data_IF_358849897927
#
_entry.id   IF_358849897927
#
_cell.length_a   1.000
_cell.length_b   1.000
_cell.length_c   1.000
_cell.angle_alpha   90.00
_cell.angle_beta   90.00
_cell.angle_gamma   90.00
#
_symmetry.space_group_name_H-M   'P 1'
#
loop_
_entity.id
_entity.type
_entity.pdbx_description
1 polymer ?
#
# COMPACT_ATOMS: atom_id res chain seq x y z
N UNK A 1 8.92 54.85 -58.67
CA UNK A 1 9.73 55.71 -59.18
C UNK A 1 11.43 55.25 -58.89
N UNK A 2 12.27 54.62 -60.29
CA UNK A 2 13.50 54.27 -60.11
C UNK A 2 13.98 53.17 -59.18
N UNK A 3 15.01 52.44 -59.49
CA UNK A 3 15.45 51.83 -60.29
C UNK A 3 16.77 50.66 -60.00
N UNK A 4 16.54 49.26 -59.75
CA UNK A 4 16.87 48.76 -61.29
C UNK A 4 18.48 48.42 -61.52
N UNK A 5 19.42 47.48 -60.87
CA UNK A 5 19.95 46.39 -62.10
C UNK A 5 20.80 45.35 -61.20
N UNK A 6 20.87 43.81 -61.59
CA UNK A 6 20.91 43.11 -62.91
C UNK A 6 22.11 42.41 -63.00
N UNK A 7 22.88 41.78 -63.19
CA UNK A 7 22.43 40.79 -64.06
C UNK A 7 23.46 39.34 -63.47
N UNK A 8 22.98 37.82 -63.42
CA UNK A 8 22.96 37.41 -64.59
C UNK A 8 23.97 36.24 -64.15
N UNK A 9 24.38 34.65 -64.49
CA UNK A 9 24.19 33.62 -65.19
C UNK A 9 24.35 32.48 -64.60
N UNK A 10 23.22 31.50 -65.37
CA UNK A 10 23.86 30.35 -65.76
C UNK A 10 24.36 28.68 -64.62
N UNK A 11 23.32 28.08 -64.47
CA UNK A 11 22.60 26.95 -64.81
C UNK A 11 23.65 25.22 -65.62
N UNK A 12 23.21 24.55 -65.26
CA UNK A 12 24.06 22.92 -65.72
C UNK A 12 24.52 22.25 -64.75
N UNK A 13 24.20 21.11 -64.11
CA UNK A 13 23.97 19.43 -64.75
C UNK A 13 25.04 18.86 -64.52
N UNK A 14 25.52 17.85 -63.75
CA UNK A 14 25.58 16.08 -64.39
C UNK A 14 26.24 15.30 -63.42
N UNK A 15 25.29 14.59 -63.56
CA UNK A 15 26.11 12.94 -62.30
C UNK A 15 27.43 12.94 -62.46
N UNK A 16 27.51 11.87 -61.50
CA UNK A 16 28.90 11.06 -61.36
C UNK A 16 29.45 10.04 -60.52
N UNK A 17 28.61 8.57 -60.61
CA UNK A 17 29.58 7.56 -59.69
C UNK A 17 30.26 7.44 -59.42
N UNK A 18 30.97 6.86 -58.30
CA UNK A 18 31.70 6.81 -57.55
C UNK A 18 31.80 6.24 -55.99
N UNK A 19 32.13 4.57 -56.08
CA UNK A 19 32.12 3.80 -54.48
C UNK A 19 34.11 3.84 -54.56
N UNK A 20 33.79 4.02 -53.13
CA UNK A 20 34.46 3.29 -52.44
C UNK A 20 35.21 3.38 -51.00
N UNK A 21 35.00 3.06 -49.93
CA UNK A 21 35.79 2.43 -49.01
C UNK A 21 36.10 3.96 -47.65
N UNK A 22 34.98 3.36 -46.61
CA UNK A 22 35.14 3.93 -45.04
C UNK A 22 36.41 2.88 -44.67
N UNK A 23 37.58 3.76 -44.42
CA UNK A 23 38.65 2.91 -43.73
C UNK A 23 38.40 3.17 -42.32
N UNK A 24 38.19 2.14 -41.09
CA UNK A 24 38.22 1.72 -39.77
C UNK A 24 39.38 2.59 -39.46
N UNK A 25 38.92 3.28 -38.31
CA UNK A 25 40.08 3.53 -37.24
C UNK A 25 39.28 2.85 -35.66
N UNK A 26 39.66 1.68 -34.85
CA UNK A 26 39.33 1.34 -34.42
C UNK A 26 39.85 1.45 -33.02
N UNK A 27 39.94 1.06 -31.81
CA UNK A 27 40.87 1.45 -30.61
C UNK A 27 40.21 2.73 -29.66
N UNK A 28 40.52 2.71 -28.27
CA UNK A 28 40.36 1.60 -27.08
C UNK A 28 39.68 1.58 -26.20
N UNK A 29 38.77 0.46 -25.79
CA UNK A 29 37.99 0.14 -24.60
C UNK A 29 39.19 -0.18 -23.75
N UNK A 30 39.45 0.29 -22.84
CA UNK A 30 39.80 -0.14 -21.32
C UNK A 30 39.08 -1.26 -20.84
N UNK A 31 39.57 -2.01 -20.29
CA UNK A 31 38.93 -3.16 -19.35
C UNK A 31 37.99 -2.46 -18.08
N UNK A 32 36.50 -2.27 -18.22
CA UNK A 32 35.84 -1.95 -17.66
C UNK A 32 36.10 -2.43 -16.17
N UNK A 33 36.28 -1.55 -15.35
CA UNK A 33 36.03 -1.70 -13.65
C UNK A 33 34.89 -3.01 -13.38
N UNK A 34 35.24 -3.50 -13.02
CA UNK A 34 34.04 -4.52 -12.37
C UNK A 34 33.01 -3.36 -11.65
N UNK A 35 31.57 -3.63 -11.45
CA UNK A 35 31.00 -2.78 -10.16
C UNK A 35 31.46 -3.60 -9.50
N UNK A 36 31.39 -2.46 -7.83
CA UNK A 36 31.84 -2.68 -6.91
C UNK A 36 31.42 -3.59 -5.93
N UNK A 37 31.91 -4.92 -5.41
CA UNK A 37 30.83 -6.11 -5.08
C UNK A 37 30.33 -5.68 -3.74
N UNK A 38 29.61 -5.68 -3.51
CA UNK A 38 29.18 -5.58 -2.14
C UNK A 38 29.38 -5.98 -1.38
N UNK A 39 30.25 -5.16 -0.49
CA UNK A 39 30.34 -6.80 0.98
C UNK A 39 29.19 -6.65 1.84
N UNK A 40 28.89 -8.25 1.75
CA UNK A 40 27.95 -8.72 2.76
C UNK A 40 28.39 -8.32 4.13
N UNK A 41 27.58 -7.56 4.82
CA UNK A 41 28.29 -6.81 5.82
C UNK A 41 28.04 -7.91 6.63
N UNK A 42 28.48 -8.91 7.27
CA UNK A 42 28.09 -9.35 8.78
C UNK A 42 28.94 -8.52 9.75
N UNK A 43 28.96 -7.15 9.20
CA UNK A 43 28.90 -6.63 10.84
C UNK A 43 28.36 -7.73 12.56
N UNK A 44 29.43 -7.85 13.22
CA UNK A 44 28.61 -8.39 14.34
C UNK A 44 27.62 -7.27 15.13
N UNK A 45 27.37 -5.94 14.84
CA UNK A 45 26.61 -5.13 15.52
C UNK A 45 25.85 -5.01 15.13
N UNK A 46 25.48 -5.36 13.43
CA UNK A 46 24.34 -5.32 13.17
C UNK A 46 23.46 -6.48 13.01
N UNK A 47 24.40 -7.93 12.95
CA UNK A 47 23.39 -8.85 13.22
C UNK A 47 22.74 -8.37 14.71
N UNK A 48 23.54 -8.72 15.81
CA UNK A 48 22.67 -8.40 17.31
C UNK A 48 21.43 -7.10 17.08
N UNK A 49 21.74 -6.25 16.69
CA UNK A 49 20.40 -5.25 16.20
C UNK A 49 19.36 -6.04 15.09
N UNK A 50 19.56 -6.58 14.54
CA UNK A 50 18.86 -8.11 13.55
C UNK A 50 17.83 -8.86 14.67
N UNK A 51 18.26 -9.37 15.49
CA UNK A 51 18.58 -10.23 16.18
C UNK A 51 17.42 -9.35 17.16
N UNK A 52 17.78 -8.60 17.74
CA UNK A 52 16.66 -7.64 19.13
C UNK A 52 15.40 -7.22 17.98
N UNK A 53 15.86 -7.06 16.68
CA UNK A 53 14.38 -6.38 16.08
C UNK A 53 13.28 -7.85 15.45
N UNK A 54 13.64 -9.31 15.60
CA UNK A 54 13.36 -10.49 15.97
C UNK A 54 12.47 -10.69 17.34
N UNK A 55 13.15 -10.95 18.18
CA UNK A 55 12.83 -10.62 19.34
C UNK A 55 11.21 -9.40 19.83
N UNK A 56 11.64 -8.44 19.55
CA UNK A 56 10.75 -7.12 19.50
C UNK A 56 9.56 -7.66 18.85
N UNK A 57 9.78 -8.19 17.51
CA UNK A 57 8.62 -8.65 16.70
C UNK A 57 7.90 -9.72 17.17
N UNK A 58 8.41 -10.43 17.80
CA UNK A 58 7.89 -11.79 18.52
C UNK A 58 7.03 -10.92 19.87
N UNK A 59 7.79 -10.37 20.71
CA UNK A 59 7.28 -10.11 21.88
C UNK A 59 5.78 -8.51 21.76
N UNK A 60 6.18 -7.58 21.01
CA UNK A 60 5.08 -6.65 20.64
C UNK A 60 4.17 -6.70 19.58
N UNK A 61 4.55 -7.69 18.34
CA UNK A 61 3.62 -8.18 17.53
C UNK A 61 2.87 -9.56 17.73
N UNK A 62 3.65 -10.32 18.13
CA UNK A 62 2.87 -12.10 17.81
C UNK A 62 2.22 -12.29 18.90
N UNK A 63 2.66 -11.89 20.13
CA UNK A 63 2.60 -12.38 21.23
C UNK A 63 0.68 -12.34 21.65
N UNK A 64 0.33 -13.45 21.60
CA UNK A 64 -1.10 -13.92 21.76
C UNK A 64 -1.96 -13.74 20.33
N UNK A 65 -1.62 -13.72 19.16
CA UNK A 65 -2.18 -13.42 18.14
C UNK A 65 -1.65 -14.02 16.81
N UNK A 66 -0.14 -14.70 17.10
CA UNK A 66 0.44 -15.48 16.38
C UNK A 66 1.58 -15.82 16.51
N UNK A 67 1.10 -17.51 17.20
CA UNK A 67 1.66 -18.01 18.07
C UNK A 67 3.04 -18.93 17.10
N UNK A 68 2.54 -18.89 15.57
CA UNK A 68 3.67 -19.57 14.89
C UNK A 68 4.86 -18.56 14.36
N UNK A 69 4.50 -17.69 14.10
CA UNK A 69 5.35 -16.49 14.03
C UNK A 69 6.05 -15.83 14.96
N UNK A 70 5.67 -15.98 16.38
CA UNK A 70 6.31 -16.05 18.12
C UNK A 70 7.08 -16.61 18.27
N UNK A 71 7.11 -18.25 17.48
CA UNK A 71 7.71 -18.84 18.18
C UNK A 71 9.27 -18.89 17.00
N UNK A 72 9.07 -19.03 15.51
CA UNK A 72 9.75 -18.68 14.74
C UNK A 72 10.75 -17.29 14.96
N UNK A 73 10.09 -16.59 15.20
CA UNK A 73 10.62 -14.89 15.71
C UNK A 73 11.89 -15.13 16.72
N UNK A 74 11.62 -15.43 17.78
CA UNK A 74 12.79 -15.90 18.30
C UNK A 74 13.31 -17.04 18.15
N UNK A 75 13.19 -18.02 17.55
CA UNK A 75 14.46 -18.99 16.64
C UNK A 75 15.12 -18.56 16.15
N UNK A 76 14.74 -17.31 15.30
CA UNK A 76 15.21 -16.93 14.33
C UNK A 76 16.43 -16.01 14.97
N UNK A 77 16.07 -15.30 16.20
CA UNK A 77 16.87 -14.35 17.16
C UNK A 77 18.27 -15.28 17.53
N UNK A 78 17.83 -16.48 17.45
CA UNK A 78 19.19 -16.95 17.83
C UNK A 78 20.15 -18.05 17.07
N UNK A 79 19.51 -18.03 15.41
CA UNK A 79 20.28 -18.30 14.38
C UNK A 79 21.23 -17.40 13.72
N UNK A 80 22.07 -17.49 13.42
CA UNK A 80 23.05 -17.07 12.97
C UNK A 80 23.33 -16.79 11.62
N UNK A 81 22.26 -18.25 10.69
CA UNK A 81 22.30 -18.11 8.98
C UNK A 81 21.22 -17.61 8.52
N UNK A 82 20.00 -17.79 9.76
CA UNK A 82 19.02 -17.61 9.22
C UNK A 82 18.66 -16.01 9.21
N UNK A 83 19.97 -14.85 10.66
CA UNK A 83 19.76 -13.75 10.98
C UNK A 83 20.65 -13.13 9.31
N UNK A 84 21.50 -13.61 8.72
CA UNK A 84 22.22 -13.86 7.64
C UNK A 84 21.66 -13.55 6.32
N UNK A 85 20.30 -14.50 6.07
CA UNK A 85 19.47 -14.26 4.71
C UNK A 85 18.78 -13.13 5.27
N UNK A 86 17.64 -13.29 6.78
CA UNK A 86 16.91 -12.34 6.71
C UNK A 86 17.99 -10.72 6.86
N UNK A 87 19.23 -10.44 6.90
CA UNK A 87 19.48 -9.23 6.67
C UNK A 87 19.78 -8.63 5.27
N UNK A 88 19.00 -9.81 4.02
CA UNK A 88 19.01 -9.05 2.69
C UNK A 88 17.92 -8.60 2.38
N UNK A 89 16.78 -8.47 3.75
CA UNK A 89 15.84 -7.23 3.80
C UNK A 89 16.53 -5.94 3.16
N UNK A 90 15.98 -5.51 2.13
CA UNK A 90 16.13 -4.04 1.55
C UNK A 90 15.29 -2.53 1.89
N UNK A 91 14.10 -3.28 1.73
CA UNK A 91 12.73 -2.27 2.08
C UNK A 91 11.78 -2.71 2.80
N UNK A 92 11.98 -2.00 3.96
CA UNK A 92 11.23 -2.36 5.13
C UNK A 92 11.51 -3.40 6.55
N UNK A 93 10.65 -3.49 7.44
CA UNK A 93 10.60 -4.89 8.50
C UNK A 93 10.99 -5.89 7.87
N UNK A 94 12.48 -6.69 8.12
CA UNK A 94 13.06 -7.34 8.25
C UNK A 94 12.23 -8.39 8.40
N UNK A 95 11.44 -8.87 9.01
CA UNK A 95 10.82 -10.02 9.95
C UNK A 95 9.65 -10.11 9.16
N UNK A 96 8.73 -9.50 8.64
CA UNK A 96 7.93 -9.39 7.83
C UNK A 96 8.16 -9.78 6.69
N UNK A 97 9.00 -9.79 6.20
CA UNK A 97 9.59 -9.69 4.85
C UNK A 97 10.32 -11.35 4.75
N UNK A 98 11.08 -11.60 5.89
CA UNK A 98 11.35 -12.80 5.68
C UNK A 98 10.63 -14.06 5.92
N UNK A 99 9.43 -13.49 6.91
CA UNK A 99 8.27 -14.32 7.03
C UNK A 99 7.05 -14.63 5.43
N UNK A 100 7.21 -13.65 4.94
CA UNK A 100 6.17 -13.69 4.02
C UNK A 100 6.98 -13.91 2.53
N UNK A 101 8.11 -14.29 2.27
CA UNK A 101 8.79 -14.54 1.20
C UNK A 101 9.00 -16.28 1.49
N UNK A 102 9.14 -16.73 2.97
CA UNK A 102 9.29 -18.31 3.02
C UNK A 102 7.51 -18.51 3.40
N UNK A 103 6.75 -17.81 3.30
CA UNK A 103 5.07 -18.37 3.24
C UNK A 103 4.83 -18.48 1.25
N UNK A 104 5.40 -17.32 0.79
CA UNK A 104 5.35 -16.88 -0.66
C UNK A 104 5.45 -18.52 -1.14
N UNK A 105 6.90 -18.94 -1.05
CA UNK A 105 7.54 -20.28 -1.68
C UNK A 105 6.36 -22.17 -1.07
N UNK A 106 6.01 -21.70 0.20
CA UNK A 106 4.92 -22.84 0.77
C UNK A 106 3.36 -22.69 -0.35
N UNK A 107 3.64 -21.09 -0.79
CA UNK A 107 2.18 -21.36 -1.44
C UNK A 107 2.20 -21.44 -2.64
N UNK A 108 3.19 -21.54 -3.19
CA UNK A 108 3.15 -21.81 -4.99
C UNK A 108 3.97 -23.28 -5.20
N UNK A 109 4.70 -23.37 -4.52
CA UNK A 109 5.83 -24.39 -5.04
C UNK A 109 6.15 -25.61 -3.99
N UNK A 110 6.15 -25.04 -2.30
CA UNK A 110 6.47 -26.41 -1.82
C UNK A 110 5.14 -26.20 -0.87
N UNK A 111 4.06 -26.54 -1.19
CA UNK A 111 3.22 -27.46 0.04
C UNK A 111 3.41 -28.60 0.62
N UNK A 112 3.71 -29.22 -0.08
CA UNK A 112 3.77 -30.92 0.17
C UNK A 112 5.30 -30.92 1.32
N UNK A 113 6.17 -29.64 1.63
CA UNK A 113 7.21 -29.42 2.71
C UNK A 113 6.79 -29.61 4.41
N UNK A 114 7.55 -30.36 4.69
CA UNK A 114 7.39 -30.90 6.20
C UNK A 114 6.63 -29.11 6.86
N UNK A 115 7.41 -28.09 6.57
CA UNK A 115 6.92 -26.83 6.86
C UNK A 115 5.68 -26.49 6.94
N UNK A 116 5.03 -26.77 5.85
CA UNK A 116 3.67 -26.72 5.93
C UNK A 116 2.71 -27.14 6.40
N UNK A 117 2.85 -28.33 7.05
CA UNK A 117 2.34 -28.60 8.25
C UNK A 117 2.30 -27.53 9.48
N UNK A 118 2.50 -26.45 9.56
CA UNK A 118 2.61 -25.32 10.48
C UNK A 118 1.98 -24.31 9.95
N UNK A 119 1.19 -24.45 8.58
CA UNK A 119 0.79 -22.88 7.92
C UNK A 119 -0.59 -23.42 8.08
N UNK A 120 -1.51 -22.59 9.18
CA UNK A 120 -2.68 -22.72 9.06
C UNK A 120 -3.24 -21.77 7.40
N UNK A 121 -2.59 -21.32 6.64
CA UNK A 121 -2.95 -21.00 5.28
C UNK A 121 -2.81 -22.18 4.64
N UNK A 122 -2.73 -23.28 4.86
CA UNK A 122 -1.85 -24.29 3.73
C UNK A 122 -2.80 -25.56 4.47
N UNK A 123 -2.98 -25.73 5.59
CA UNK A 123 -3.93 -27.16 6.31
C UNK A 123 -4.75 -26.56 7.82
N UNK A 124 -5.44 -27.19 7.55
CA UNK A 124 -6.78 -26.82 8.15
C UNK A 124 -6.56 -26.65 9.61
N UNK A 125 -5.66 -27.88 10.32
CA UNK A 125 -5.13 -28.09 11.50
C UNK A 125 -3.80 -28.20 11.57
N UNK A 126 -3.01 -27.76 11.56
CA UNK A 126 -1.39 -26.89 11.68
C UNK A 126 -1.09 -27.58 13.23
N UNK A 127 0.43 -28.38 12.84
CA UNK A 127 0.83 -28.81 14.23
C UNK A 127 1.06 -27.73 14.56
N UNK A 128 1.51 -28.61 16.53
CA UNK A 128 1.94 -27.43 17.22
C UNK A 128 3.59 -26.13 16.86
N UNK A 129 3.36 -25.08 17.24
CA UNK A 129 4.32 -24.06 17.00
C UNK A 129 5.54 -24.58 17.15
N UNK A 130 5.63 -25.03 18.36
CA UNK A 130 6.73 -25.35 19.31
C UNK A 130 8.03 -26.91 18.50
N UNK A 131 7.08 -26.93 17.19
CA UNK A 131 7.95 -28.29 16.51
C UNK A 131 8.38 -27.15 15.19
N UNK A 132 7.99 -26.38 15.10
CA UNK A 132 8.97 -25.72 13.67
C UNK A 132 9.84 -24.96 13.58
N UNK A 133 10.24 -24.87 14.38
CA UNK A 133 11.67 -24.39 14.31
C UNK A 133 12.53 -25.14 13.32
N UNK A 134 12.48 -26.54 13.67
CA UNK A 134 13.49 -27.22 13.42
C UNK A 134 13.26 -27.19 11.19
N UNK A 135 12.21 -27.63 11.21
CA UNK A 135 11.63 -27.70 9.67
C UNK A 135 11.82 -26.13 9.23
N UNK A 136 11.56 -25.33 9.78
CA UNK A 136 11.55 -23.59 9.36
C UNK A 136 12.68 -23.63 8.94
N UNK A 137 14.23 -23.96 9.62
CA UNK A 137 14.95 -23.95 9.75
C UNK A 137 15.87 -24.37 8.58
N UNK A 138 15.19 -25.31 8.33
CA UNK A 138 15.87 -26.94 7.08
C UNK A 138 15.33 -25.69 5.53
N UNK A 139 14.12 -25.91 5.74
CA UNK A 139 13.62 -25.09 4.33
C UNK A 139 14.37 -23.57 4.04
N UNK A 140 14.86 -22.90 5.48
CA UNK A 140 14.86 -21.20 4.98
C UNK A 140 16.37 -21.53 4.06
N UNK A 141 17.16 -22.73 4.35
CA UNK A 141 18.40 -22.88 4.13
C UNK A 141 18.56 -23.58 2.65
N UNK A 142 17.74 -24.42 2.63
CA UNK A 142 17.49 -24.91 1.54
C UNK A 142 16.97 -24.25 0.13
N UNK A 143 16.73 -23.21 0.39
CA UNK A 143 15.88 -21.77 -0.26
C UNK A 143 16.23 -20.78 0.35
N UNK A 144 17.36 -20.36 0.48
CA UNK A 144 18.05 -19.22 0.91
C UNK A 144 18.13 -18.42 -0.57
N UNK A 145 18.55 -19.21 -1.84
CA UNK A 145 18.60 -17.96 -2.66
C UNK A 145 17.41 -17.07 -3.25
N UNK A 146 16.39 -17.90 -3.05
CA UNK A 146 14.99 -17.69 -3.89
C UNK A 146 14.72 -16.44 -2.81
N UNK A 147 14.94 -16.21 -1.51
CA UNK A 147 14.39 -15.88 0.00
C UNK A 147 14.77 -14.75 -0.13
N UNK A 148 16.33 -15.00 -0.29
CA UNK A 148 17.15 -13.30 -0.27
C UNK A 148 16.83 -12.60 -2.00
N UNK A 149 16.51 -13.38 -2.92
CA UNK A 149 16.43 -12.55 -3.90
C UNK A 149 15.11 -11.90 -3.52
N UNK A 150 13.80 -12.22 -3.18
CA UNK A 150 12.51 -11.77 -2.85
C UNK A 150 12.84 -10.64 -1.91
N UNK A 151 13.72 -10.67 -1.18
CA UNK A 151 14.11 -9.84 0.14
C UNK A 151 15.06 -9.00 -0.39
N UNK A 152 15.19 -8.46 -1.44
CA UNK A 152 16.32 -7.72 -2.21
C UNK A 152 14.92 -6.81 -3.14
N UNK A 153 13.99 -7.30 -3.13
CA UNK A 153 13.24 -6.92 -4.05
C UNK A 153 12.28 -6.14 -3.53
N UNK A 154 11.45 -6.77 -3.07
CA UNK A 154 10.03 -6.62 -2.19
C UNK A 154 10.18 -5.83 -0.96
N UNK A 155 8.64 -5.18 -1.04
CA UNK A 155 8.33 -4.12 -0.02
C UNK A 155 7.36 -5.13 0.88
N UNK A 156 7.08 -4.15 1.98
CA UNK A 156 5.91 -4.49 2.79
C UNK A 156 4.86 -3.45 2.78
N UNK A 157 3.97 -4.19 1.62
CA UNK A 157 2.64 -3.38 1.52
C UNK A 157 1.43 -4.55 2.08
N UNK A 158 0.55 -3.45 2.32
CA UNK A 158 -0.24 -4.11 2.60
C UNK A 158 -1.93 -3.61 2.56
N UNK A 159 -2.96 -3.73 1.69
CA UNK A 159 -4.03 -3.41 1.95
C UNK A 159 -5.32 -4.24 2.29
N UNK A 160 -5.41 -3.18 3.30
CA UNK A 160 -6.30 -3.58 4.33
C UNK A 160 -7.79 -3.04 4.52
N UNK A 161 -8.70 -4.36 3.34
CA UNK A 161 -10.12 -3.73 3.47
C UNK A 161 -10.66 -3.38 4.46
N UNK A 162 -10.82 -3.81 5.75
CA UNK A 162 -11.89 -3.90 6.98
C UNK A 162 -11.55 -1.95 7.34
N UNK A 163 -10.10 -1.59 7.19
CA UNK A 163 -10.21 -0.24 7.68
C UNK A 163 -11.30 0.39 7.02
N UNK A 164 -12.05 0.01 5.54
CA UNK A 164 -13.02 0.61 5.16
C UNK A 164 -14.67 0.75 5.68
N UNK A 165 -14.26 -0.07 7.01
CA UNK A 165 -15.64 -0.42 8.16
C UNK A 165 -15.52 1.04 8.98
N UNK A 166 -14.13 1.76 9.05
CA UNK A 166 -13.72 2.62 10.08
C UNK A 166 -13.98 4.16 9.14
N UNK A 167 -13.74 4.07 7.67
CA UNK A 167 -13.51 4.87 7.07
C UNK A 167 -14.87 5.15 6.37
N UNK A 168 -15.92 4.79 6.81
CA UNK A 168 -17.11 4.80 6.30
C UNK A 168 -17.88 6.14 7.09
N UNK A 169 -17.73 6.32 8.48
CA UNK A 169 -18.12 7.93 8.84
C UNK A 169 -18.09 8.92 8.09
N UNK A 170 -16.47 8.93 8.03
CA UNK A 170 -15.56 9.95 7.00
C UNK A 170 -16.70 10.33 6.14
N UNK A 171 -16.43 9.29 4.85
CA UNK A 171 -17.55 9.42 3.70
C UNK A 171 -18.87 9.68 4.02
N UNK A 172 -19.64 9.40 4.85
CA UNK A 172 -20.85 10.14 5.35
C UNK A 172 -20.81 11.73 5.92
N UNK A 173 -20.02 11.96 6.47
CA UNK A 173 -19.72 13.10 7.04
C UNK A 173 -18.76 14.16 5.78
N UNK A 174 -18.71 13.56 4.75
CA UNK A 174 -17.92 14.53 3.55
C UNK A 174 -19.12 14.52 2.82
N UNK A 175 -19.75 13.22 2.58
CA UNK A 175 -21.03 13.57 1.92
C UNK A 175 -22.73 14.62 2.58
N UNK A 176 -22.76 15.03 3.34
CA UNK A 176 -23.48 15.39 4.65
C UNK A 176 -22.82 17.09 4.19
N UNK A 177 -21.60 17.27 4.06
CA UNK A 177 -20.60 18.45 3.31
C UNK A 177 -20.46 19.04 2.03
N UNK A 178 -20.53 18.32 1.16
CA UNK A 178 -20.69 18.26 -0.39
C UNK A 178 -22.28 17.37 -0.61
N UNK A 179 -23.08 18.16 -0.36
CA UNK A 179 -25.25 17.31 -0.66
C UNK A 179 -25.02 17.52 -2.07
N UNK A 180 -25.44 16.19 -2.86
CA UNK A 180 -25.42 15.83 -4.21
C UNK A 180 -24.50 16.02 -5.25
N UNK A 181 -22.81 15.96 -4.33
CA UNK A 181 -21.81 16.25 -4.70
C UNK A 181 -21.29 15.08 -5.55
N UNK A 182 -20.65 14.73 -6.82
CA UNK A 182 -20.19 13.66 -7.87
C UNK A 182 -18.61 13.59 -6.78
N UNK A 183 -18.09 13.10 -6.01
CA UNK A 183 -16.86 12.26 -5.04
C UNK A 183 -15.97 11.81 -5.72
N UNK A 184 -15.08 12.36 -6.24
CA UNK A 184 -13.93 12.32 -6.92
C UNK A 184 -12.41 11.53 -6.04
N UNK A 185 -12.07 10.10 -5.90
CA UNK A 185 -11.58 9.93 -4.41
C UNK A 185 -9.52 9.72 -5.41
N UNK A 186 -9.23 10.32 -4.19
CA UNK A 186 -7.69 10.03 -4.30
C UNK A 186 -7.44 9.05 -2.54
N UNK A 187 -6.50 8.31 -2.90
CA UNK A 187 -6.25 7.12 -1.69
C UNK A 187 -4.51 7.58 -1.79
N UNK A 188 -3.97 7.93 -0.66
CA UNK A 188 -2.17 8.01 -0.63
C UNK A 188 -1.74 6.86 0.14
N UNK A 189 -1.21 6.15 -0.53
CA UNK A 189 -0.78 4.57 0.13
C UNK A 189 -1.80 3.32 -0.28
N UNK A 190 -2.73 4.05 -1.59
CA UNK A 190 -2.72 2.91 -1.59
C UNK A 190 -2.90 1.08 -1.97
N UNK A 191 -1.80 0.78 -2.25
CA UNK A 191 -1.47 -0.39 -1.92
C UNK A 191 -1.96 -1.21 -3.74
N UNK A 192 -2.71 -1.69 -3.90
CA UNK A 192 -3.44 -2.54 -4.76
C UNK A 192 -4.83 -2.04 -4.58
N UNK A 193 -5.57 -0.47 -4.24
CA UNK A 193 -6.54 0.46 -4.54
C UNK A 193 -7.88 -0.27 -4.44
N UNK A 194 -7.84 -1.14 -3.06
CA UNK A 194 -8.72 -2.09 -2.56
C UNK A 194 -9.92 -1.21 -1.81
N UNK A 195 -9.30 -0.21 -1.51
CA UNK A 195 -10.31 0.48 -0.09
C UNK A 195 -10.39 2.09 -0.62
N UNK A 196 -10.41 2.02 -1.74
CA UNK A 196 -10.78 2.89 -3.26
C UNK A 196 -12.26 2.46 -3.86
N UNK A 197 -12.72 1.25 -3.15
CA UNK A 197 -13.74 0.41 -3.76
C UNK A 197 -15.16 0.33 -2.82
N UNK A 198 -14.81 0.92 -1.40
CA UNK A 198 -15.59 1.18 -0.45
C UNK A 198 -17.03 1.05 -0.49
N UNK A 199 -17.37 2.37 -1.57
CA UNK A 199 -18.84 1.85 -1.79
C UNK A 199 -19.52 1.08 -2.58
N UNK A 200 -18.71 -0.31 -2.99
CA UNK A 200 -18.95 -1.39 -3.53
C UNK A 200 -19.07 -2.69 -2.45
N UNK A 201 -18.59 -2.22 -0.82
CA UNK A 201 -18.88 -3.29 0.41
C UNK A 201 -19.82 -3.12 0.79
N UNK A 202 -20.33 -4.16 1.73
CA UNK A 202 -21.11 -3.82 2.55
C UNK A 202 -20.80 -4.43 4.17
N UNK A 203 -21.27 -3.67 5.19
CA UNK A 203 -21.02 -3.31 6.42
C UNK A 203 -22.26 -3.64 7.59
N UNK A 204 -21.19 -4.45 8.36
CA UNK A 204 -22.01 -5.07 9.78
C UNK A 204 -21.46 -4.59 10.24
N UNK A 205 -22.76 -4.32 11.73
CA UNK A 205 -22.13 -3.31 13.00
C UNK A 205 -22.48 -4.27 14.35
N UNK A 206 -21.92 -3.98 15.37
CA UNK A 206 -22.25 -5.17 16.31
C UNK A 206 -23.83 -4.58 16.98
N UNK A 207 -24.49 -3.66 16.40
CA UNK A 207 -25.70 -3.23 17.13
C UNK A 207 -26.99 -3.65 16.09
N UNK A 208 -26.60 -4.23 14.73
CA UNK A 208 -27.87 -4.95 14.38
C UNK A 208 -27.45 -3.67 12.64
N UNK A 209 -26.88 -2.99 12.63
CA UNK A 209 -26.50 -2.20 11.33
C UNK A 209 -26.05 -2.86 10.42
N UNK A 210 -26.47 -2.56 9.45
CA UNK A 210 -26.01 -3.23 7.58
C UNK A 210 -26.54 -2.39 6.77
N UNK A 211 -25.34 -1.97 6.46
CA UNK A 211 -25.42 -0.88 5.33
C UNK A 211 -24.04 -1.74 3.93
N UNK A 212 -24.75 -1.25 2.89
CA UNK A 212 -24.33 -1.60 1.54
C UNK A 212 -25.37 -2.34 0.52
N UNK A 213 -24.72 -3.12 -0.44
CA UNK A 213 -25.53 -3.19 -1.33
C UNK A 213 -25.85 -4.89 -0.43
N UNK A 214 -26.70 -5.37 -0.78
CA UNK A 214 -27.48 -6.82 -0.35
C UNK A 214 -26.21 -8.15 -1.18
N UNK A 215 -25.55 -7.58 -2.12
CA UNK A 215 -25.50 -8.70 -2.90
C UNK A 215 -23.41 -8.51 -3.12
N UNK A 216 -23.11 -7.32 -1.78
CA UNK A 216 -21.70 -7.08 -1.54
C UNK A 216 -21.01 -8.21 -2.12
N UNK A 217 -20.24 -8.72 -2.56
CA UNK A 217 -18.92 -9.47 -2.56
C UNK A 217 -18.07 -9.54 -1.32
N UNK A 218 -18.07 -8.48 -0.39
CA UNK A 218 -16.97 -8.30 0.85
C UNK A 218 -18.24 -7.18 2.32
N UNK A 219 -18.18 -8.52 2.69
CA UNK A 219 -18.91 -7.84 4.09
C UNK A 219 -17.82 -7.80 5.30
N UNK A 220 -18.10 -6.63 5.64
CA UNK A 220 -16.64 -6.00 6.80
C UNK A 220 -17.64 -6.11 8.18
N UNK A 221 -17.54 -6.77 9.19
CA UNK A 221 -17.82 -6.63 10.49
C UNK A 221 -16.64 -5.86 11.32
N UNK A 222 -17.59 -4.68 12.06
CA UNK A 222 -17.00 -4.13 13.00
C UNK A 222 -17.77 -3.56 14.17
N UNK A 223 -17.07 -3.98 15.24
CA UNK A 223 -17.16 -3.80 16.85
C UNK A 223 -17.64 -1.93 16.85
N UNK A 224 -19.02 -1.66 17.28
CA UNK A 224 -19.83 -0.49 17.59
C UNK A 224 -19.20 -0.74 18.93
N UNK A 225 -18.35 0.76 19.70
CA UNK A 225 -18.46 0.77 20.84
C UNK A 225 -19.08 2.24 21.23
N UNK A 226 -19.53 2.34 22.35
CA UNK A 226 -20.72 3.43 22.83
C UNK A 226 -21.84 3.60 22.45
N UNK A 227 -23.16 4.49 22.84
CA UNK A 227 -24.17 4.16 22.24
C UNK A 227 -24.60 4.99 20.79
N UNK A 228 -23.79 4.93 20.02
CA UNK A 228 -23.91 5.59 18.73
C UNK A 228 -24.22 4.86 17.36
N UNK A 229 -24.76 4.93 16.35
CA UNK A 229 -25.17 4.30 15.13
C UNK A 229 -24.20 4.94 14.10
N UNK A 230 -23.34 4.23 12.99
CA UNK A 230 -22.93 5.01 12.01
C UNK A 230 -23.91 5.93 11.11
N UNK A 231 -24.13 7.29 11.23
CA UNK A 231 -25.57 7.93 10.81
C UNK A 231 -25.12 7.91 9.29
N UNK A 232 -25.40 7.65 8.43
CA UNK A 232 -25.41 8.01 7.04
C UNK A 232 -26.66 9.01 6.34
N UNK A 233 -26.31 9.83 5.16
CA UNK A 233 -27.06 10.78 4.53
C UNK A 233 -27.70 9.63 3.72
N UNK A 234 -28.81 10.47 3.41
CA UNK A 234 -29.82 9.46 2.37
C UNK A 234 -29.93 10.74 0.91
N UNK A 235 -29.70 9.89 -0.20
CA UNK A 235 -29.42 9.00 -0.34
C UNK A 235 -28.36 8.57 -0.12
N UNK A 236 -27.90 7.22 -0.13
CA UNK A 236 -26.02 6.34 0.13
C UNK A 236 -26.40 5.67 -1.16
N UNK A 237 -24.73 4.85 -0.98
CA UNK A 237 -23.67 5.72 -0.81
C UNK A 237 -24.20 6.73 -1.67
N UNK A 238 -23.05 8.07 -2.19
CA UNK A 238 -22.57 9.28 -2.55
C UNK A 238 -22.35 8.68 -4.09
N UNK A 239 -22.47 9.48 -5.16
CA UNK A 239 -21.89 9.71 -6.50
C UNK A 239 -20.62 9.26 -6.59
N UNK A 240 -19.71 8.22 -6.93
CA UNK A 240 -18.35 8.35 -7.03
C UNK A 240 -18.45 8.17 -8.65
N UNK A 241 -17.19 9.54 -8.99
CA UNK A 241 -16.38 9.93 -9.84
C UNK A 241 -15.20 8.88 -10.23
N UNK A 242 -14.17 9.39 -10.07
CA UNK A 242 -12.90 8.71 -10.61
C UNK A 242 -12.26 8.80 -8.76
N UNK A 243 -11.67 7.50 -9.33
CA UNK A 243 -10.51 7.01 -8.15
C UNK A 243 -9.19 7.06 -9.23
N UNK A 244 -8.25 7.21 -7.67
CA UNK A 244 -6.94 7.56 -8.12
C UNK A 244 -6.05 7.06 -7.01
N UNK A 245 -5.58 5.60 -7.08
CA UNK A 245 -4.32 5.71 -6.03
C UNK A 245 -3.20 5.93 -6.12
N UNK A 246 -2.44 6.04 -5.06
CA UNK A 246 -1.05 6.68 -5.19
C UNK A 246 -0.36 5.55 -4.18
N UNK A 247 0.82 5.16 -4.62
CA UNK A 247 1.22 4.31 -3.81
C UNK A 247 2.98 4.69 -4.25
N UNK A 248 4.03 3.93 -3.63
CA UNK A 248 5.02 3.94 -3.79
C UNK A 248 5.79 2.45 -4.45
N UNK A 249 5.15 2.00 -4.14
CA UNK A 249 5.13 0.80 -4.43
C UNK A 249 3.91 -0.39 -4.89
N UNK A 250 3.16 0.79 -6.03
CA UNK A 250 1.20 -0.12 -6.50
C UNK A 250 1.72 -1.36 -6.56
N UNK A 251 0.68 -2.44 -6.18
CA UNK A 251 0.26 -3.58 -6.15
C UNK A 251 -0.78 -4.12 -7.80
N UNK A 252 -0.33 -4.32 -8.70
CA UNK A 252 -1.37 -5.26 -9.53
C UNK A 252 -2.19 -6.14 -9.21
N UNK A 253 -3.07 -5.99 -9.06
CA UNK A 253 -4.52 -6.93 -8.53
C UNK A 253 -4.49 -7.60 -9.94
N UNK A 254 -4.13 -7.20 -11.16
CA UNK A 254 -3.86 -8.39 -12.06
C UNK A 254 -3.07 -9.07 -12.47
N UNK A 255 -1.65 -8.79 -11.34
CA UNK A 255 -0.45 -10.01 -12.04
C UNK A 255 -0.47 -10.89 -10.86
N UNK A 256 -0.72 -11.83 -11.18
CA UNK A 256 -0.53 -13.29 -10.03
C UNK A 256 0.72 -13.23 -8.98
N UNK A 257 1.35 -12.45 -9.74
CA UNK A 257 2.86 -12.64 -8.69
C UNK A 257 2.67 -11.57 -7.56
N UNK A 258 2.45 -10.17 -7.97
CA UNK A 258 2.04 -9.28 -6.92
C UNK A 258 0.35 -9.87 -5.92
N UNK A 259 -0.80 -9.86 -6.23
CA UNK A 259 -1.24 -10.64 -5.86
C UNK A 259 -0.72 -11.90 -4.62
N UNK A 260 -0.05 -12.85 -5.18
CA UNK A 260 0.21 -13.82 -4.17
C UNK A 260 1.54 -13.05 -3.20
N UNK A 261 2.50 -12.26 -3.51
CA UNK A 261 2.88 -11.21 -2.53
C UNK A 261 2.13 -10.84 -1.30
N UNK A 262 1.14 -9.91 -1.94
CA UNK A 262 0.03 -9.81 -1.01
C UNK A 262 -0.94 -10.55 -0.29
N UNK A 263 -0.81 -11.85 -0.63
CA UNK A 263 -1.50 -12.69 0.01
C UNK A 263 -0.27 -13.34 1.05
N UNK A 264 1.01 -13.56 0.68
CA UNK A 264 1.55 -13.65 1.68
C UNK A 264 2.32 -13.13 2.95
N UNK A 265 2.39 -11.67 2.87
CA UNK A 265 2.48 -10.89 3.64
C UNK A 265 1.26 -10.75 5.01
N UNK A 266 0.28 -11.49 4.29
CA UNK A 266 -0.69 -12.17 5.40
C UNK A 266 -0.52 -13.09 6.15
N UNK A 267 -0.40 -13.02 7.38
CA UNK A 267 0.11 -13.85 8.69
C UNK A 267 -0.58 -15.44 8.59
N UNK A 268 -0.19 -16.87 8.54
CA UNK A 268 -0.61 -18.02 8.71
C UNK A 268 -2.16 -17.89 9.49
N UNK A 269 -1.94 -17.67 10.67
CA UNK A 269 -3.05 -17.37 11.61
C UNK A 269 -3.74 -16.65 11.58
N UNK A 270 -3.58 -15.18 10.47
CA UNK A 270 -4.67 -14.84 9.92
C UNK A 270 -5.78 -15.01 8.95
N UNK A 271 -6.59 -16.38 8.91
CA UNK A 271 -6.53 -17.12 7.64
C UNK A 271 -8.12 -16.01 7.27
N UNK A 272 -8.65 -15.20 7.76
CA UNK A 272 -9.91 -14.56 8.13
C UNK A 272 -9.49 -13.36 7.06
N UNK A 273 -7.99 -12.37 7.27
CA UNK A 273 -8.04 -11.30 6.50
C UNK A 273 -7.48 -12.20 5.11
N UNK A 274 -6.87 -13.04 5.24
CA UNK A 274 -6.75 -13.96 3.66
C UNK A 274 -7.74 -13.99 3.21
N UNK A 275 -8.92 -14.73 3.41
CA UNK A 275 -10.27 -14.88 2.86
C UNK A 275 -10.90 -13.52 2.73
N UNK A 276 -10.65 -12.39 3.15
CA UNK A 276 -11.42 -11.52 2.65
C UNK A 276 -10.70 -10.55 1.72
N UNK A 277 -9.13 -10.75 1.79
CA UNK A 277 -8.43 -9.82 0.80
C UNK A 277 -8.55 -10.80 -0.80
N UNK A 278 -8.49 -12.06 -0.58
CA UNK A 278 -9.45 -13.01 -2.01
C UNK A 278 -10.56 -12.52 -2.70
N UNK A 279 -11.55 -12.27 -1.71
CA UNK A 279 -12.83 -11.60 -1.96
C UNK A 279 -13.11 -10.47 -2.64
N UNK A 280 -12.05 -9.25 -2.18
CA UNK A 280 -11.78 -8.14 -2.39
C UNK A 280 -11.09 -7.96 -3.76
N UNK A 281 -10.35 -8.81 -3.79
CA UNK A 281 -9.58 -8.35 -5.00
C UNK A 281 -10.54 -9.74 -6.20
N UNK A 282 -11.06 -10.59 -5.83
CA UNK A 282 -11.79 -11.13 -6.91
C UNK A 282 -12.84 -9.62 -6.97
N UNK A 283 -13.63 -9.03 -6.31
CA UNK A 283 -14.27 -8.02 -7.06
C UNK A 283 -14.06 -7.14 -7.43
N UNK A 284 -12.59 -6.80 -7.33
CA UNK A 284 -11.68 -5.75 -8.24
C UNK A 284 -12.03 -5.27 -9.32
N UNK A 285 -12.05 -6.48 -10.12
CA UNK A 285 -12.04 -6.44 -11.56
C UNK A 285 -13.22 -5.48 -11.89
N UNK A 286 -14.41 -5.32 -11.34
CA UNK A 286 -15.44 -4.39 -12.15
C UNK A 286 -15.24 -3.34 -11.85
N UNK A 287 -14.22 -2.72 -11.18
CA UNK A 287 -13.96 -0.64 -11.33
C UNK A 287 -13.20 -0.49 -11.29
N UNK A 288 -12.80 -0.01 -11.97
CA UNK A 288 -11.23 0.32 -13.22
C UNK A 288 -10.77 1.38 -11.54
N UNK A 289 -9.56 1.11 -11.20
CA UNK A 289 -9.20 2.52 -10.21
C UNK A 289 -7.84 2.86 -11.21
N UNK A 290 -7.19 4.40 -11.63
CA UNK A 290 -6.29 4.70 -11.60
C UNK A 290 -5.20 5.20 -11.08
N UNK A 291 -3.87 3.66 -10.87
CA UNK A 291 -3.05 3.87 -10.16
C UNK A 291 -1.24 4.50 -10.72
N UNK A 292 -1.25 4.91 -9.36
CA UNK A 292 0.18 6.28 -10.23
C UNK A 292 1.21 5.58 -9.04
N UNK A 293 2.58 5.29 -9.55
CA UNK A 293 3.82 4.83 -9.15
C UNK A 293 4.49 5.68 -8.17
N UNK A 294 4.87 6.55 -7.17
CA UNK A 294 5.52 7.05 -6.87
C UNK A 294 5.09 7.39 -5.35
N UNK A 295 5.74 9.17 -4.77
CA UNK A 295 5.71 9.97 -3.69
C UNK A 295 4.29 10.45 -3.93
N UNK A 296 3.39 10.30 -2.92
CA UNK A 296 2.42 10.85 -2.69
C UNK A 296 1.94 12.36 -2.88
N UNK A 297 3.41 12.87 -2.11
CA UNK A 297 3.18 14.90 -2.01
C UNK A 297 3.48 15.09 -3.64
N UNK A 298 4.26 14.23 -4.21
CA UNK A 298 4.82 14.46 -5.52
C UNK A 298 4.28 14.27 -6.81
N UNK A 299 3.38 13.52 -6.27
CA UNK A 299 2.32 13.30 -7.46
C UNK A 299 0.99 13.50 -7.37
N UNK A 300 0.65 13.94 -5.93
CA UNK A 300 -1.01 14.57 -5.59
C UNK A 300 -1.40 15.41 -6.54
N UNK A 301 -0.32 16.72 -7.26
CA UNK A 301 -0.75 17.38 -7.97
C UNK A 301 -1.45 17.12 -9.15
N UNK A 302 -0.70 15.93 -9.84
CA UNK A 302 -0.71 15.15 -11.06
C UNK A 302 -1.96 14.37 -10.92
N UNK A 303 -1.93 13.73 -9.82
CA UNK A 303 -3.80 13.47 -9.22
C UNK A 303 -5.07 14.19 -9.51
N UNK A 304 -4.93 14.98 -8.76
CA UNK A 304 -5.75 15.88 -8.85
C UNK A 304 -5.71 16.99 -9.97
N UNK A 305 -5.41 17.31 -11.23
CA UNK A 305 -4.95 17.97 -12.15
C UNK A 305 -5.54 17.39 -13.37
N UNK A 306 -5.95 15.54 -13.13
CA UNK A 306 -6.46 14.37 -14.03
C UNK A 306 -8.31 14.19 -13.34
N UNK A 307 -8.25 14.76 -12.72
CA UNK A 307 -10.01 15.06 -11.58
C UNK A 307 -10.70 16.54 -12.46
N UNK A 308 -11.92 16.26 -12.90
CA UNK A 308 -12.81 17.03 -13.56
C UNK A 308 -12.59 17.90 -12.41
N UNK A 309 -13.39 18.99 -13.13
CA UNK A 309 -13.76 20.12 -12.55
C UNK A 309 -14.80 20.27 -12.14
N UNK A 310 -16.09 19.59 -12.68
CA UNK A 310 -16.94 18.93 -11.91
C UNK A 310 -17.05 18.13 -10.43
N UNK A 311 -17.34 18.27 -9.58
CA UNK A 311 -17.44 17.08 -8.38
C UNK A 311 -16.22 17.88 -7.62
N UNK A 312 -16.15 16.74 -6.27
CA UNK A 312 -15.82 16.99 -4.94
C UNK A 312 -14.64 15.90 -5.23
N UNK A 313 -13.36 16.75 -4.47
CA UNK A 313 -11.97 15.67 -4.42
C UNK A 313 -12.23 15.58 -3.07
N UNK A 314 -12.15 14.09 -2.99
CA UNK A 314 -11.86 14.00 -1.49
C UNK A 314 -10.42 13.04 -1.37
N UNK A 315 -9.65 13.48 -1.05
CA UNK A 315 -8.01 13.12 -0.63
C UNK A 315 -8.37 12.32 0.58
N UNK A 316 -8.11 11.11 0.57
CA UNK A 316 -8.03 10.25 2.16
C UNK A 316 -6.84 9.00 2.36
N UNK A 317 -5.80 8.83 3.23
CA UNK A 317 -4.89 7.93 3.73
C UNK A 317 -5.33 7.17 4.89
N UNK A 318 -4.84 6.05 5.04
CA UNK A 318 -4.73 5.35 6.37
C UNK A 318 -3.63 4.51 6.86
N UNK A 319 -2.85 5.14 8.06
CA UNK A 319 -1.36 4.06 8.44
C UNK A 319 -0.72 4.56 7.57
N UNK A 320 -0.27 5.64 6.64
CA UNK A 320 0.58 6.74 5.85
C UNK A 320 1.83 7.27 6.59
N UNK A 321 0.97 8.18 7.59
CA UNK A 321 1.92 9.37 8.05
C UNK A 321 2.95 8.81 8.72
N UNK A 322 3.00 7.93 9.30
CA UNK A 322 3.83 7.41 10.28
C UNK A 322 4.94 6.29 9.35
N UNK A 323 4.61 5.67 7.99
CA UNK A 323 5.54 5.84 6.74
C UNK A 323 6.31 6.46 6.09
N UNK A 324 6.21 7.59 6.90
CA UNK A 324 7.23 8.93 6.25
C UNK A 324 7.83 10.14 6.99
N UNK A 325 8.58 10.33 6.33
CA UNK A 325 9.27 11.22 6.79
C UNK A 325 8.49 12.63 7.36
N UNK A 326 9.41 13.21 8.38
CA UNK A 326 8.92 14.58 8.41
C UNK A 326 9.09 15.64 7.46
N UNK A 327 10.05 15.95 6.83
CA UNK A 327 10.10 16.62 4.98
C UNK A 327 8.64 16.04 4.72
N UNK A 328 8.72 14.74 4.26
CA UNK A 328 7.87 14.02 3.06
C UNK A 328 6.19 14.55 4.01
N UNK A 329 5.79 14.25 5.28
CA UNK A 329 4.44 14.99 5.44
C UNK A 329 4.27 16.38 5.62
N UNK A 330 5.71 17.71 5.49
CA UNK A 330 5.56 18.76 5.39
C UNK A 330 5.16 18.64 3.59
N UNK A 331 5.83 18.29 2.86
CA UNK A 331 5.30 18.59 1.60
C UNK A 331 4.08 17.96 1.45
N UNK A 332 3.55 17.20 1.85
CA UNK A 332 2.44 16.31 1.85
C UNK A 332 1.04 17.48 2.10
N UNK A 333 1.32 18.45 3.28
CA UNK A 333 0.55 19.22 3.77
C UNK A 333 0.51 20.84 2.91
N UNK A 334 1.61 20.67 2.23
CA UNK A 334 2.24 22.09 1.53
C UNK A 334 1.15 21.50 -0.04
N UNK A 335 1.53 20.39 -0.43
CA UNK A 335 0.88 20.03 -1.21
C UNK A 335 -0.58 20.29 -1.39
N UNK A 336 -1.64 19.66 -0.14
CA UNK A 336 -2.66 20.29 0.29
C UNK A 336 -3.17 21.31 -0.04
N UNK A 337 -2.52 22.50 0.55
CA UNK A 337 -2.69 23.59 0.68
C UNK A 337 -3.01 24.22 -0.67
N UNK A 338 -1.58 23.92 -1.34
CA UNK A 338 -1.42 24.59 -2.92
C UNK A 338 -2.97 24.13 -3.79
N UNK A 339 -3.33 22.84 -3.33
CA UNK A 339 -4.55 22.20 -4.05
C UNK A 339 -6.04 23.20 -3.55
N UNK A 340 -6.20 23.22 -1.98
CA UNK A 340 -7.10 24.05 -1.32
C UNK A 340 -7.25 25.31 -2.02
N UNK A 341 -6.11 26.01 -2.87
CA UNK A 341 -6.47 27.05 -3.02
C UNK A 341 -6.72 27.45 -4.33
N UNK A 342 -7.18 26.77 -4.96
CA UNK A 342 -7.84 26.23 -6.25
C UNK A 342 -9.26 25.54 -6.25
N UNK A 343 -9.73 24.64 -5.50
CA UNK A 343 -11.15 23.94 -5.00
C UNK A 343 -11.14 24.10 -3.62
N UNK A 344 -12.58 23.53 -3.63
CA UNK A 344 -12.83 22.97 -2.36
C UNK A 344 -12.38 21.45 -2.34
N UNK A 345 -12.12 20.84 -1.31
CA UNK A 345 -11.22 19.70 -1.15
C UNK A 345 -11.97 18.66 0.33
N UNK A 346 -11.88 17.78 0.46
CA UNK A 346 -11.72 16.86 1.69
C UNK A 346 -10.40 16.35 1.69
N UNK A 347 -9.94 16.42 3.13
CA UNK A 347 -9.10 15.46 3.74
C UNK A 347 -9.81 14.65 4.74
N UNK A 348 -8.88 13.48 4.41
CA UNK A 348 -9.68 12.26 5.36
C UNK A 348 -8.58 11.84 6.08
N UNK A 349 -8.26 11.41 6.82
CA UNK A 349 -6.99 10.88 7.72
C UNK A 349 -7.78 9.65 8.96
N UNK A 350 -7.44 8.03 8.44
CA UNK A 350 -6.88 7.28 9.33
C UNK A 350 -5.46 7.12 9.69
N UNK A 351 -5.44 7.94 11.15
CA UNK A 351 -3.76 7.61 11.68
C UNK A 351 -4.04 7.21 13.16
N UNK A 352 -2.34 6.76 13.76
CA UNK A 352 -2.53 6.26 14.86
C UNK A 352 -2.89 7.58 16.23
N UNK A 353 -3.45 6.98 16.64
CA UNK A 353 -3.46 8.43 18.12
C UNK A 353 -2.02 8.03 19.35
N UNK A 354 -2.26 6.57 19.63
CA UNK A 354 -1.38 6.08 20.31
C UNK A 354 -1.22 4.67 19.98
N UNK A 355 -0.38 3.76 20.77
CA UNK A 355 0.05 2.59 19.96
C UNK A 355 -1.11 1.71 19.83
N UNK A 356 -2.04 1.53 20.04
CA UNK A 356 -3.51 0.91 20.26
C UNK A 356 -4.65 1.31 19.82
N UNK A 357 -4.74 2.60 19.46
CA UNK A 357 -6.30 3.10 19.31
C UNK A 357 -5.56 4.61 17.98
N UNK A 358 -6.25 4.30 17.14
CA UNK A 358 -5.99 5.47 15.93
C UNK A 358 -7.28 5.98 15.81
N UNK A 359 -7.36 7.49 15.23
CA UNK A 359 -8.27 8.38 15.13
C UNK A 359 -8.58 8.46 13.75
N UNK A 360 -9.77 8.95 13.67
CA UNK A 360 -10.38 9.38 12.56
C UNK A 360 -10.66 10.89 11.96
N UNK A 361 -9.87 11.53 10.95
CA UNK A 361 -10.43 13.23 11.05
C UNK A 361 -11.06 13.35 9.30
N UNK A 362 -11.72 14.14 9.63
CA UNK A 362 -12.11 14.52 8.29
C UNK A 362 -11.93 16.10 8.09
N UNK A 363 -11.71 16.84 7.32
CA UNK A 363 -10.80 18.17 6.97
C UNK A 363 -12.02 18.76 5.76
N UNK A 364 -12.33 20.34 5.98
CA UNK A 364 -12.78 20.49 4.60
C UNK A 364 -11.96 21.77 4.68
N UNK A 365 -11.64 21.68 3.13
CA UNK A 365 -10.41 22.84 3.01
C UNK A 365 -11.23 23.59 1.35
N UNK A 366 -11.03 24.92 1.52
CA UNK A 366 -11.63 26.00 0.92
C UNK A 366 -10.67 27.40 0.98
N UNK A 367 -9.82 27.23 -0.18
CA UNK A 367 -9.01 28.24 0.03
C UNK A 367 -8.13 28.23 1.36
N UNK A 368 -7.82 29.09 2.25
CA UNK A 368 -6.88 29.55 2.92
C UNK A 368 -7.86 28.94 4.66
N UNK A 369 -9.35 28.41 4.42
CA UNK A 369 -9.59 27.73 5.47
C UNK A 369 -9.80 26.84 6.03
N UNK A 370 -9.70 26.34 6.96
CA UNK A 370 -9.41 24.78 7.14
C UNK A 370 -10.70 24.51 8.10
N UNK A 371 -11.74 23.38 7.80
CA UNK A 371 -12.16 23.10 9.14
C UNK A 371 -12.51 22.01 9.41
N UNK A 372 -11.61 21.22 10.42
CA UNK A 372 -11.40 19.63 10.80
C UNK A 372 -12.11 19.51 12.28
N UNK A 373 -12.60 18.22 12.12
CA UNK A 373 -13.18 17.49 12.78
C UNK A 373 -12.88 15.86 13.68
N UNK A 374 -12.48 16.10 14.54
CA UNK A 374 -12.51 14.89 14.88
C UNK A 374 -13.91 13.31 14.60
N UNK A 375 -13.90 12.49 13.84
CA UNK A 375 -14.93 11.44 13.66
C UNK A 375 -14.99 10.34 14.04
N UNK A 376 -13.80 10.07 14.82
CA UNK A 376 -13.90 8.68 15.36
C UNK A 376 -12.54 8.39 15.95
N UNK A 377 -12.75 7.73 16.68
CA UNK A 377 -11.29 6.64 17.55
C UNK A 377 -11.78 5.02 17.12
N UNK A 378 -10.97 3.94 16.32
CA UNK A 378 -10.76 2.86 15.79
C UNK A 378 -10.03 2.40 16.24
N UNK A 379 -9.78 0.95 15.96
CA UNK A 379 -9.23 0.15 15.82
C UNK A 379 -8.36 0.08 14.20
N UNK A 380 -6.66 -0.37 14.30
CA UNK A 380 -5.90 -0.23 13.21
C UNK A 380 -5.93 -0.68 11.77
N UNK A 381 -7.17 -1.61 11.93
CA UNK A 381 -7.57 -2.82 11.02
C UNK A 381 -9.07 -2.99 11.02
N UNK A 382 -9.96 -2.19 11.87
CA UNK A 382 -10.66 -1.69 11.20
C UNK A 382 -11.91 -3.07 12.22
N UNK A 383 -11.71 -3.48 13.02
CA UNK A 383 -12.42 -4.40 14.15
C UNK A 383 -12.98 -3.55 15.08
N UNK A 384 -12.96 -2.69 15.53
CA UNK A 384 -13.88 -1.79 16.33
C UNK A 384 -13.88 0.00 15.73
N UNK A 385 -15.28 0.29 15.78
CA UNK A 385 -15.19 1.97 15.83
C UNK A 385 -15.99 2.40 16.88
N UNK A 386 -15.46 3.65 17.41
CA UNK A 386 -15.78 4.55 18.56
C UNK A 386 -16.77 5.90 17.76
N UNK A 387 -17.45 6.61 17.03
CA UNK A 387 -17.67 7.25 16.43
C UNK A 387 -18.05 8.74 17.40
N UNK A 388 -17.61 9.85 16.78
CA UNK A 388 -17.49 10.45 18.13
C UNK A 388 -19.26 11.24 17.35
N UNK A 389 -19.85 11.97 18.00
CA UNK A 389 -21.08 12.57 18.03
C UNK A 389 -20.72 13.96 17.06
N UNK A 390 -20.81 13.56 15.83
CA UNK A 390 -21.21 15.00 14.98
C UNK A 390 -22.37 15.76 15.93
N UNK A 391 -21.77 16.76 16.50
CA UNK A 391 -22.41 17.94 16.99
C UNK A 391 -23.52 18.80 15.32
N UNK A 392 -24.41 18.87 15.39
CA UNK A 392 -24.93 20.15 14.49
C UNK A 392 -23.50 21.32 14.13
N UNK A 393 -23.06 21.28 12.95
CA UNK A 393 -22.87 22.13 12.47
C UNK A 393 -22.65 23.31 13.25
N UNK A 394 -22.30 24.84 13.82
CA UNK A 394 -22.69 25.31 14.92
C UNK A 394 -23.91 26.32 14.15
N UNK A 395 -24.75 26.74 15.09
CA UNK A 395 -25.17 27.71 14.80
C UNK A 395 -25.40 28.90 14.22
#
# INVERSE_FOLDING_TARGET
MHGKCGNEQQRREADGDGSEHVHSHASAFGPGAAPPRRRQRTDRPAMTQLADRFRQFARRQCAGIAPLYETLALAIAEDAELLAIAAHANRGPASNLFFAAVHRLLLVAHADDPLARYYRSLVPHPEPPANAPGPFRSFCLAHAPEIMATLAIRSVNTNEVQRCACLLPAFAWVARNAPGALLHLIEIGASAGLNLRWDRYAYRYSNGQHVGPDDAPVILDCSLRGPISVDLPNPWPPAIGQRIGIDIDPIDPEDPDDLLWLRALIWPDRWERAARLERAVAAARDVPIAMLGGDGAALLPEALARLPSAGTAVIYHSFMLNQISQAARAAFSDAIGAAAARRTLFLVALEWATDHTAVLTGARLDGTRREERLLARCDSHGAWLEPHALGPAGA
#
